data_IF_455244488587
#
_entry.id   IF_455244488587
#
_cell.length_a   1.000
_cell.length_b   1.000
_cell.length_c   1.000
_cell.angle_alpha   90.00
_cell.angle_beta   90.00
_cell.angle_gamma   90.00
#
_symmetry.space_group_name_H-M   'P 1'
#
loop_
_entity.id
_entity.type
_entity.pdbx_description
1 polymer ?
#
# COMPACT_ATOMS: atom_id res chain seq x y z
N UNK A 1 -1.26 -8.31 -8.57
CA UNK A 1 -1.26 -9.86 -8.35
C UNK A 1 -0.95 -10.60 -9.41
N UNK A 2 -2.05 -10.44 -10.10
CA UNK A 2 -2.44 -11.39 -11.14
C UNK A 2 -0.93 -11.74 -12.32
N UNK A 3 -0.66 -10.47 -12.67
CA UNK A 3 0.59 -10.24 -13.65
C UNK A 3 2.21 -10.79 -13.11
N UNK A 4 2.38 -10.80 -11.75
CA UNK A 4 3.20 -11.05 -11.04
C UNK A 4 3.53 -12.61 -10.20
N UNK A 5 1.98 -13.40 -11.06
CA UNK A 5 2.57 -15.01 -10.89
C UNK A 5 2.06 -15.50 -12.14
N UNK A 6 2.30 -14.39 -13.45
CA UNK A 6 2.59 -15.01 -14.95
C UNK A 6 0.64 -15.45 -15.30
N UNK A 7 -0.05 -14.98 -14.95
CA UNK A 7 -1.37 -14.79 -14.74
C UNK A 7 -2.21 -13.85 -16.45
N UNK A 8 -0.92 -12.84 -16.36
CA UNK A 8 -1.60 -11.78 -16.93
C UNK A 8 -2.07 -11.68 -18.47
N UNK A 9 -1.74 -12.64 -18.73
CA UNK A 9 -2.45 -13.20 -20.38
C UNK A 9 -4.34 -13.47 -20.11
N UNK A 10 -4.27 -14.10 -18.96
CA UNK A 10 -6.01 -14.24 -18.89
C UNK A 10 -6.70 -12.83 -18.09
N UNK A 11 -6.40 -11.65 -18.12
CA UNK A 11 -6.61 -10.80 -17.88
C UNK A 11 -7.20 -10.07 -19.04
N UNK A 12 -8.99 -9.93 -18.71
CA UNK A 12 -9.26 -9.30 -20.12
C UNK A 12 -9.87 -8.02 -19.65
N UNK A 13 -9.93 -7.54 -18.55
CA UNK A 13 -9.92 -5.83 -18.33
C UNK A 13 -9.72 -5.54 -17.00
N UNK A 14 -9.73 -4.26 -16.68
CA UNK A 14 -9.17 -3.57 -15.47
C UNK A 14 -9.75 -2.27 -15.51
N UNK A 15 -10.17 -2.05 -14.61
CA UNK A 15 -10.61 -0.77 -13.96
C UNK A 15 -9.38 0.56 -14.16
N UNK A 16 -10.33 1.77 -14.10
CA UNK A 16 -9.77 2.93 -14.50
C UNK A 16 -8.31 3.61 -13.73
N UNK A 17 -8.14 2.56 -12.84
CA UNK A 17 -6.77 3.07 -11.66
C UNK A 17 -5.79 2.08 -11.82
N UNK A 18 -6.39 1.02 -12.29
CA UNK A 18 -4.84 0.17 -12.86
C UNK A 18 -3.83 0.59 -13.48
N UNK A 19 -2.62 0.94 -12.98
CA UNK A 19 -1.48 1.44 -14.08
C UNK A 19 -0.10 0.79 -13.71
N UNK A 20 -0.18 -0.66 -12.85
CA UNK A 20 0.90 -1.24 -13.40
C UNK A 20 0.58 -3.05 -12.95
N UNK A 21 1.54 -3.65 -13.97
CA UNK A 21 2.31 -3.39 -14.36
C UNK A 21 2.07 -2.53 -16.18
N UNK A 22 3.63 -2.21 -16.97
CA UNK A 22 2.91 -1.27 -17.95
C UNK A 22 2.16 -1.99 -19.09
N UNK A 23 2.34 -3.60 -18.86
CA UNK A 23 1.41 -4.13 -19.66
C UNK A 23 -0.28 -4.11 -19.67
N UNK A 24 -0.45 -3.60 -18.38
CA UNK A 24 -1.94 -3.36 -18.34
C UNK A 24 -2.64 -2.32 -18.80
N UNK A 25 -1.68 -1.34 -19.68
CA UNK A 25 -2.42 -0.04 -19.70
C UNK A 25 -3.63 -0.83 -21.12
N UNK A 26 -3.18 -1.49 -21.95
CA UNK A 26 -4.16 -1.99 -23.13
C UNK A 26 -5.03 -2.82 -22.69
N UNK A 27 -5.37 -2.89 -21.57
CA UNK A 27 -6.81 -3.74 -20.68
C UNK A 27 -7.48 -2.35 -19.83
N UNK A 28 -6.90 -1.32 -19.42
CA UNK A 28 -7.47 -0.53 -18.77
C UNK A 28 -8.60 0.44 -19.51
N UNK A 29 -9.82 0.11 -18.63
CA UNK A 29 -11.29 0.63 -19.06
C UNK A 29 -11.93 1.80 -18.51
N UNK A 30 -13.00 2.30 -18.96
CA UNK A 30 -13.58 3.02 -17.65
C UNK A 30 -14.31 2.93 -16.33
N UNK A 31 -14.21 1.25 -16.29
CA UNK A 31 -14.69 0.68 -15.54
C UNK A 31 -14.75 1.57 -14.14
N UNK A 32 -15.19 2.28 -13.47
CA UNK A 32 -14.56 2.75 -12.00
C UNK A 32 -14.27 2.02 -11.01
N UNK A 33 -13.14 1.78 -10.23
CA UNK A 33 -13.36 1.21 -9.15
C UNK A 33 -14.01 1.39 -7.85
N UNK A 34 -14.66 2.99 -7.99
CA UNK A 34 -15.52 3.45 -7.27
C UNK A 34 -17.09 2.73 -6.87
N UNK A 35 -17.58 3.05 -8.09
CA UNK A 35 -19.06 2.99 -8.42
C UNK A 35 -18.91 1.97 -10.09
N UNK A 36 -18.58 0.21 -9.93
CA UNK A 36 -18.27 -0.39 -10.63
C UNK A 36 -19.73 -0.74 -11.68
N UNK A 37 -20.13 -0.88 -12.80
CA UNK A 37 -20.96 -1.40 -13.57
C UNK A 37 -21.12 -2.89 -14.01
N UNK A 38 -21.98 -3.34 -13.21
CA UNK A 38 -22.57 -5.11 -13.32
C UNK A 38 -22.35 -5.04 -15.06
N UNK A 39 -23.10 -4.61 -15.96
CA UNK A 39 -23.41 -4.29 -17.35
C UNK A 39 -22.45 -3.90 -17.97
N UNK A 40 -21.22 -3.27 -17.36
CA UNK A 40 -19.83 -2.82 -18.52
C UNK A 40 -19.18 -3.76 -17.50
N UNK A 41 -19.05 -4.72 -16.73
CA UNK A 41 -18.22 -5.78 -16.51
C UNK A 41 -18.57 -7.20 -17.47
N UNK A 42 -19.63 -6.98 -17.27
CA UNK A 42 -20.03 -8.41 -18.30
C UNK A 42 -20.16 -8.01 -19.46
N UNK A 43 -19.79 -7.02 -20.19
CA UNK A 43 -19.54 -6.30 -21.01
C UNK A 43 -18.00 -7.47 -21.99
N UNK A 44 -17.22 -7.52 -20.98
CA UNK A 44 -15.93 -8.37 -21.17
C UNK A 44 -15.95 -9.64 -21.25
N UNK A 45 -17.34 -10.20 -20.55
CA UNK A 45 -17.41 -11.85 -20.79
C UNK A 45 -16.62 -12.52 -19.77
N UNK A 46 -16.00 -12.26 -18.55
CA UNK A 46 -15.70 -12.45 -17.42
C UNK A 46 -15.70 -14.06 -16.85
N UNK A 47 -14.93 -14.99 -17.12
CA UNK A 47 -15.38 -15.80 -16.24
C UNK A 47 -15.19 -15.94 -14.58
N UNK A 48 -13.95 -14.51 -14.02
CA UNK A 48 -13.93 -14.28 -12.84
C UNK A 48 -13.92 -12.99 -12.87
N UNK A 49 -14.74 -12.32 -11.83
CA UNK A 49 -14.31 -10.61 -11.31
C UNK A 49 -13.72 -10.78 -10.13
N UNK A 50 -12.41 -9.96 -10.13
CA UNK A 50 -11.97 -9.94 -8.65
C UNK A 50 -11.97 -8.49 -8.18
N UNK A 51 -12.69 -8.10 -7.31
CA UNK A 51 -12.88 -7.03 -6.34
C UNK A 51 -12.38 -6.62 -4.72
N UNK A 52 -12.02 -5.46 -4.69
CA UNK A 52 -11.57 -5.16 -3.29
C UNK A 52 -12.60 -5.18 -1.88
N UNK A 53 -13.39 -4.86 -2.44
CA UNK A 53 -15.01 -4.69 -1.54
C UNK A 53 -16.44 -4.98 -1.99
N UNK A 54 -17.06 -5.62 -1.24
CA UNK A 54 -18.38 -5.56 -2.29
C UNK A 54 -19.40 -4.19 -2.47
N UNK A 55 -19.05 -3.04 -2.66
CA UNK A 55 -19.61 -1.74 -2.83
C UNK A 55 -20.68 -2.08 -4.05
N UNK A 56 -21.47 -1.15 -3.34
CA UNK A 56 -22.95 -1.17 -3.95
C UNK A 56 -23.55 -2.49 -4.42
N UNK A 57 -22.97 -3.68 -3.62
CA UNK A 57 -23.72 -5.10 -3.69
C UNK A 57 -23.42 -5.36 -4.93
N UNK A 58 -21.59 -5.28 -5.77
CA UNK A 58 -21.32 -5.55 -7.37
C UNK A 58 -21.78 -6.74 -6.98
N UNK A 59 -21.39 -7.74 -6.57
CA UNK A 59 -21.51 -9.45 -6.56
C UNK A 59 -23.06 -9.70 -6.56
N UNK A 60 -24.53 -9.20 -6.12
CA UNK A 60 -25.76 -9.26 -6.06
C UNK A 60 -26.10 -8.80 -7.77
N UNK A 61 -25.67 -7.87 -7.86
CA UNK A 61 -25.86 -7.28 -9.47
C UNK A 61 -25.39 -8.00 -10.42
N UNK A 62 -24.13 -9.04 -10.48
CA UNK A 62 -22.92 -9.59 -11.35
C UNK A 62 -24.15 -10.95 -11.36
N UNK A 63 -24.38 -11.22 -10.17
CA UNK A 63 -25.22 -12.94 -10.30
C UNK A 63 -27.06 -12.41 -10.96
N UNK A 64 -27.54 -11.40 -11.00
CA UNK A 64 -28.49 -11.00 -11.33
C UNK A 64 -28.89 -11.03 -12.82
N UNK A 65 -27.50 -10.15 -13.31
CA UNK A 65 -27.92 -9.92 -14.57
C UNK A 65 -26.84 -10.74 -15.60
N UNK A 66 -26.11 -11.87 -14.76
CA UNK A 66 -25.68 -12.41 -15.63
C UNK A 66 -26.35 -14.14 -15.91
N UNK A 67 -26.67 -14.64 -17.49
CA UNK A 67 -26.99 -15.50 -17.55
C UNK A 67 -26.55 -16.69 -17.86
N UNK A 68 -24.60 -16.28 -17.13
CA UNK A 68 -23.87 -17.54 -16.35
C UNK A 68 -23.87 -17.30 -14.94
N UNK A 69 -23.26 -17.83 -14.12
CA UNK A 69 -22.78 -18.56 -12.90
C UNK A 69 -21.52 -17.61 -13.24
N UNK A 70 -20.47 -15.96 -12.33
CA UNK A 70 -19.74 -16.04 -12.52
C UNK A 70 -19.02 -15.54 -10.84
N UNK A 71 -18.02 -16.39 -11.05
CA UNK A 71 -17.16 -16.44 -9.55
C UNK A 71 -16.39 -15.04 -9.42
N UNK A 72 -16.87 -14.82 -8.50
CA UNK A 72 -16.03 -13.40 -7.96
C UNK A 72 -15.84 -13.68 -6.84
N UNK A 73 -14.23 -13.23 -6.84
CA UNK A 73 -13.12 -13.28 -5.64
C UNK A 73 -13.05 -11.61 -5.06
N UNK A 74 -13.24 -11.89 -3.67
CA UNK A 74 -12.84 -10.84 -2.72
C UNK A 74 -11.95 -10.92 -2.54
N UNK A 75 -10.87 -10.17 -2.71
CA UNK A 75 -9.95 -9.94 -1.65
C UNK A 75 -9.32 -8.66 -1.32
N UNK A 76 -10.26 -8.34 0.29
CA UNK A 76 -10.48 -7.39 1.02
C UNK A 76 -8.94 -6.81 1.63
N UNK A 77 -8.50 -5.30 1.98
CA UNK A 77 -7.61 -4.88 2.20
C UNK A 77 -6.83 -5.50 3.09
N UNK A 78 -5.85 -5.47 3.08
CA UNK A 78 -4.40 -6.74 3.79
C UNK A 78 -4.74 -5.93 5.13
N UNK A 79 -4.73 -6.84 6.01
CA UNK A 79 -3.98 -6.16 7.46
C UNK A 79 -1.91 -6.33 8.17
N UNK A 80 -2.19 -7.46 7.23
CA UNK A 80 -0.87 -8.21 7.86
C UNK A 80 0.01 -8.77 6.08
N UNK A 81 1.18 -9.19 6.61
CA UNK A 81 2.12 -9.87 5.36
C UNK A 81 0.91 -10.81 5.19
N UNK A 82 0.85 -11.77 5.81
CA UNK A 82 -0.02 -12.76 5.51
C UNK A 82 -1.82 -13.22 5.08
N UNK A 83 -1.90 -11.77 5.11
CA UNK A 83 -3.32 -11.63 4.22
C UNK A 83 -2.73 -11.74 2.94
N UNK A 84 -1.57 -10.33 2.58
CA UNK A 84 -1.37 -10.48 1.44
C UNK A 84 -0.77 -11.50 0.53
N UNK A 85 -0.23 -12.76 1.60
CA UNK A 85 0.62 -14.25 1.10
C UNK A 85 -0.74 -14.79 0.83
N UNK A 86 -1.95 -15.04 1.70
CA UNK A 86 -2.92 -16.11 1.21
C UNK A 86 -3.75 -15.57 0.20
N UNK A 87 -3.61 -14.11 0.03
CA UNK A 87 -4.70 -13.37 -1.47
C UNK A 87 -3.61 -13.80 -2.94
N UNK A 88 -2.67 -13.89 -2.87
CA UNK A 88 -1.22 -14.79 -3.71
C UNK A 88 -1.78 -16.01 -4.32
N UNK A 89 -1.96 -16.77 -2.72
CA UNK A 89 -2.21 -18.14 -2.95
C UNK A 89 -3.56 -18.33 -3.62
N UNK A 90 -4.53 -17.52 -2.95
CA UNK A 90 -6.30 -18.08 -3.53
C UNK A 90 -6.13 -17.72 -5.28
N UNK A 91 -5.04 -16.59 -5.73
CA UNK A 91 -5.54 -16.30 -7.09
C UNK A 91 -4.38 -17.07 -7.49
N UNK A 92 -3.50 -17.93 -7.24
CA UNK A 92 -2.77 -18.87 -7.79
C UNK A 92 -3.44 -19.89 -8.45
N UNK A 93 -4.38 -20.11 -7.26
CA UNK A 93 -5.53 -21.71 -6.81
C UNK A 93 -6.45 -20.85 -8.28
N UNK A 94 -7.10 -20.01 -8.36
CA UNK A 94 -8.06 -19.31 -9.29
C UNK A 94 -7.55 -19.62 -10.66
N UNK A 95 -6.22 -19.37 -10.83
CA UNK A 95 -5.84 -19.31 -12.41
C UNK A 95 -4.88 -19.92 -12.67
N UNK A 96 -4.73 -21.13 -12.36
CA UNK A 96 -3.84 -22.69 -12.36
C UNK A 96 -2.45 -21.78 -12.35
N UNK A 97 -2.07 -20.84 -11.34
CA UNK A 97 -0.17 -20.45 -11.36
C UNK A 97 0.08 -20.16 -9.75
N UNK A 98 -0.05 -21.94 -9.56
CA UNK A 98 0.06 -22.28 -7.69
C UNK A 98 1.19 -22.10 -7.34
N UNK A 99 2.33 -22.83 -8.23
CA UNK A 99 4.34 -22.55 -8.55
C UNK A 99 4.64 -21.35 -8.31
N UNK A 100 4.01 -20.49 -9.30
CA UNK A 100 4.18 -19.58 -9.42
C UNK A 100 4.23 -18.57 -8.12
N UNK A 101 2.33 -18.72 -7.57
CA UNK A 101 2.38 -18.27 -6.46
C UNK A 101 3.35 -18.23 -5.07
N UNK A 102 3.49 -19.98 -4.88
CA UNK A 102 3.92 -19.79 -4.37
C UNK A 102 5.95 -19.78 -4.40
N UNK A 103 6.58 -19.68 -5.37
CA UNK A 103 7.25 -19.20 -6.23
C UNK A 103 7.91 -17.70 -5.55
N UNK A 104 6.51 -16.76 -6.00
CA UNK A 104 6.41 -15.24 -5.26
C UNK A 104 6.47 -15.09 -3.74
N UNK A 105 5.75 -15.66 -3.57
CA UNK A 105 5.59 -15.92 -1.97
C UNK A 105 7.34 -16.28 -1.23
N UNK A 106 7.98 -16.69 -1.94
CA UNK A 106 9.21 -17.45 -0.71
C UNK A 106 10.32 -16.04 -1.19
N UNK A 107 10.36 -15.84 -2.21
CA UNK A 107 10.66 -14.32 -3.22
C UNK A 107 10.78 -13.17 -2.01
N UNK A 108 9.55 -13.24 -1.92
CA UNK A 108 8.97 -12.32 -0.94
C UNK A 108 9.23 -11.65 0.21
N UNK A 109 9.39 -12.93 0.87
CA UNK A 109 9.40 -13.43 2.34
C UNK A 109 11.27 -12.88 2.76
N UNK A 110 11.87 -13.58 1.52
CA UNK A 110 13.23 -13.54 1.60
C UNK A 110 13.74 -12.43 1.50
N UNK A 111 13.16 -11.50 0.67
CA UNK A 111 13.74 -10.05 0.21
C UNK A 111 13.17 -9.11 1.36
N UNK A 112 11.75 -9.39 2.38
CA UNK A 112 11.50 -8.97 3.45
C UNK A 112 12.86 -9.17 4.43
N UNK A 113 13.03 -10.54 4.68
CA UNK A 113 14.18 -10.75 6.17
C UNK A 113 15.32 -10.43 5.61
N UNK A 114 15.52 -10.12 4.43
CA UNK A 114 17.06 -9.63 4.19
C UNK A 114 16.99 -7.86 4.53
N UNK A 115 15.85 -7.35 4.06
CA UNK A 115 16.15 -5.85 4.52
C UNK A 115 15.81 -5.60 5.85
N UNK A 116 15.06 -6.24 6.30
CA UNK A 116 15.22 -6.27 7.94
C UNK A 116 16.24 -6.55 8.86
N UNK A 117 17.31 -7.67 7.97
CA UNK A 117 18.16 -8.56 9.15
C UNK A 117 19.59 -7.91 9.67
N UNK A 118 19.61 -6.06 8.67
CA UNK A 118 20.51 -5.59 9.07
C UNK A 118 20.10 -4.15 10.02
N UNK A 119 19.34 -4.43 10.61
CA UNK A 119 18.82 -3.54 11.79
C UNK A 119 19.61 -3.08 12.71
N UNK A 120 20.61 -2.91 12.90
CA UNK A 120 21.47 -2.47 14.47
C UNK A 120 20.88 -1.49 15.02
N UNK A 121 20.75 -2.46 16.39
CA UNK A 121 20.05 -1.80 17.50
C UNK A 121 18.68 -1.56 17.23
N UNK A 122 17.39 -1.39 18.27
CA UNK A 122 16.73 -0.96 18.67
C UNK A 122 16.44 0.55 18.31
N UNK A 123 15.73 0.72 17.13
CA UNK A 123 15.88 2.08 17.01
C UNK A 123 14.10 3.09 17.54
N UNK A 124 14.37 2.23 18.99
CA UNK A 124 13.27 2.57 20.05
C UNK A 124 13.38 4.24 20.06
N UNK A 125 14.58 4.58 20.09
CA UNK A 125 14.43 6.56 20.44
C UNK A 125 14.22 6.62 19.17
N UNK A 126 14.43 6.86 18.05
CA UNK A 126 14.06 7.47 16.92
C UNK A 126 12.52 7.49 16.38
N UNK A 127 11.54 8.48 16.51
CA UNK A 127 10.58 8.31 15.58
C UNK A 127 9.94 8.61 14.06
N UNK A 128 9.33 8.21 13.93
CA UNK A 128 8.63 8.51 12.51
C UNK A 128 7.04 9.20 12.17
N UNK A 129 7.07 10.38 11.73
CA UNK A 129 5.73 10.38 10.64
C UNK A 129 5.40 10.09 9.58
N UNK A 130 3.86 9.88 9.31
CA UNK A 130 3.81 9.13 8.15
C UNK A 130 2.91 10.16 7.68
N UNK A 131 2.55 10.75 6.40
CA UNK A 131 1.99 12.10 6.21
C UNK A 131 1.02 11.07 4.95
N UNK A 132 -0.14 10.88 4.77
CA UNK A 132 -0.86 10.41 3.97
C UNK A 132 -1.05 11.41 2.91
N UNK A 133 -1.56 12.38 3.22
CA UNK A 133 -1.31 13.40 2.70
C UNK A 133 -1.63 15.26 2.74
N UNK A 134 -1.52 16.10 2.12
CA UNK A 134 -1.36 17.62 3.01
C UNK A 134 -2.32 18.19 3.89
N UNK A 135 -2.89 16.96 3.78
CA UNK A 135 -4.06 17.83 5.17
C UNK A 135 -3.44 17.05 6.10
N UNK A 136 -2.13 16.32 6.16
CA UNK A 136 -1.37 15.89 7.34
C UNK A 136 -2.64 14.94 8.09
N UNK A 137 -2.98 13.83 7.71
CA UNK A 137 -3.41 12.56 7.83
C UNK A 137 -1.97 11.55 7.93
N UNK A 138 -2.45 10.56 8.64
CA UNK A 138 -1.42 9.78 9.22
C UNK A 138 -1.88 8.46 9.02
N UNK A 139 -1.11 7.37 9.30
CA UNK A 139 -1.35 6.00 9.77
C UNK A 139 -1.16 5.79 11.44
N UNK A 140 -1.75 4.80 11.79
CA UNK A 140 -1.15 4.14 13.50
C UNK A 140 -0.52 2.96 13.45
N UNK A 141 0.10 2.29 14.07
CA UNK A 141 1.54 1.12 14.62
C UNK A 141 0.11 -0.24 13.81
N UNK A 142 -1.55 0.02 14.18
CA UNK A 142 -2.44 -1.15 13.72
C UNK A 142 -2.57 -1.11 12.88
N UNK A 143 -2.04 -0.19 11.65
CA UNK A 143 -2.60 -0.56 10.09
C UNK A 143 -1.59 -1.33 9.34
N UNK A 144 -2.05 -1.57 8.14
CA UNK A 144 -1.05 -2.48 6.97
C UNK A 144 0.52 -1.44 7.31
N UNK A 145 0.45 -0.31 6.78
CA UNK A 145 1.74 0.43 6.97
C UNK A 145 2.65 0.50 8.24
N UNK A 146 1.84 1.00 9.43
CA UNK A 146 2.63 0.58 10.87
C UNK A 146 3.55 -0.87 10.90
N UNK A 147 2.09 -1.90 10.70
CA UNK A 147 2.80 -3.49 11.04
C UNK A 147 3.98 -3.17 9.73
N UNK A 148 4.17 -2.98 8.63
CA UNK A 148 5.66 -2.99 7.74
C UNK A 148 6.63 -2.39 8.40
N UNK A 149 6.26 -1.36 9.37
CA UNK A 149 7.45 -0.29 10.20
C UNK A 149 7.67 -1.17 11.51
N UNK A 150 6.90 -1.93 11.99
CA UNK A 150 7.18 -2.37 13.57
C UNK A 150 8.43 -2.79 13.58
N UNK A 151 8.61 -3.89 12.77
CA UNK A 151 10.20 -4.74 12.81
C UNK A 151 11.33 -3.71 12.91
N UNK A 152 11.66 -2.95 12.90
CA UNK A 152 12.16 -1.53 12.25
C UNK A 152 12.51 -0.81 14.00
N UNK A 153 11.38 -0.96 14.90
CA UNK A 153 11.58 -0.47 15.92
C UNK A 153 11.46 1.06 16.63
N UNK A 154 10.68 1.77 15.77
CA UNK A 154 10.89 3.21 15.48
C UNK A 154 9.03 3.52 16.24
N UNK A 155 9.35 4.06 16.77
CA UNK A 155 8.11 4.91 17.43
C UNK A 155 7.35 5.44 16.20
N UNK A 156 5.96 5.52 16.07
CA UNK A 156 5.05 6.09 15.22
C UNK A 156 4.85 7.45 16.26
N UNK A 157 4.43 8.82 15.91
CA UNK A 157 4.07 10.08 16.20
C UNK A 157 2.39 9.75 16.10
N UNK A 158 1.89 9.31 15.42
CA UNK A 158 0.62 9.47 15.25
C UNK A 158 -0.15 8.45 16.33
N UNK A 159 0.34 7.43 17.05
CA UNK A 159 -0.37 6.33 17.87
C UNK A 159 -0.78 7.19 19.06
N UNK A 160 -2.16 7.37 19.30
CA UNK A 160 -2.28 7.46 20.70
C UNK A 160 -2.94 9.05 20.74
N UNK A 161 -3.00 9.52 19.48
CA UNK A 161 -3.46 10.86 19.06
C UNK A 161 -5.15 10.81 19.19
N UNK A 162 -5.87 10.10 18.69
CA UNK A 162 -6.92 9.86 18.80
C UNK A 162 -7.41 8.44 18.96
N UNK A 163 -7.74 8.37 20.27
CA UNK A 163 -8.39 7.03 20.35
C UNK A 163 -9.27 6.46 19.86
N UNK A 164 -8.81 4.84 19.14
CA UNK A 164 -9.86 4.25 18.31
C UNK A 164 -9.39 4.82 16.72
N UNK A 165 -8.82 4.96 16.27
CA UNK A 165 -8.80 6.05 15.50
C UNK A 165 -7.08 5.75 14.42
N UNK A 166 -7.55 4.57 13.93
CA UNK A 166 -5.60 4.15 12.97
C UNK A 166 -5.51 5.67 11.83
N UNK A 167 -6.05 6.39 11.92
CA UNK A 167 -6.02 7.31 10.35
C UNK A 167 -6.32 8.77 10.91
N UNK A 168 -5.49 9.31 12.11
CA UNK A 168 -5.86 9.94 12.62
C UNK A 168 -5.05 11.26 12.27
N UNK A 169 -5.83 12.40 12.37
CA UNK A 169 -5.46 13.69 11.40
C UNK A 169 -4.85 14.72 12.58
N UNK A 170 -3.28 14.67 12.01
CA UNK A 170 -2.20 15.53 13.38
C UNK A 170 -2.25 17.20 12.77
N UNK A 171 -1.89 17.77 13.65
CA UNK A 171 -1.78 19.15 13.09
C UNK A 171 0.06 19.81 13.26
N UNK A 172 0.45 20.48 12.72
CA UNK A 172 1.90 20.98 12.61
C UNK A 172 2.27 21.27 13.54
N UNK A 173 1.98 21.74 14.31
CA UNK A 173 2.90 21.92 16.15
C UNK A 173 3.03 20.50 17.11
N UNK A 174 1.94 19.70 16.77
CA UNK A 174 2.29 18.06 17.09
C UNK A 174 3.05 17.67 16.56
N UNK A 175 3.50 17.48 15.25
CA UNK A 175 4.22 16.79 14.60
C UNK A 175 6.10 17.28 15.18
N UNK A 176 5.72 19.29 15.11
CA UNK A 176 7.39 19.64 15.02
C UNK A 176 7.37 19.22 16.40
N UNK A 177 6.65 19.42 17.89
CA UNK A 177 6.58 18.98 18.98
C UNK A 177 6.93 17.68 19.06
N UNK A 178 6.63 16.60 18.03
CA UNK A 178 7.05 15.08 18.33
C UNK A 178 8.27 15.04 17.61
N UNK A 179 9.13 15.85 16.72
CA UNK A 179 10.42 16.06 16.54
C UNK A 179 11.11 14.87 15.55
N UNK A 180 9.78 14.25 15.02
CA UNK A 180 10.32 13.00 14.03
C UNK A 180 11.67 13.11 13.46
N UNK A 181 12.30 11.85 13.58
CA UNK A 181 13.42 11.64 13.20
C UNK A 181 13.52 11.14 11.22
N UNK A 182 12.48 10.66 11.16
CA UNK A 182 12.03 9.97 9.74
C UNK A 182 10.66 10.92 9.35
N UNK A 183 10.61 11.28 8.13
CA UNK A 183 9.16 11.67 7.78
C UNK A 183 8.80 10.58 6.44
N UNK A 184 7.94 10.13 5.91
CA UNK A 184 7.76 9.34 4.63
C UNK A 184 6.49 10.18 4.39
N UNK A 185 6.82 10.37 2.93
CA UNK A 185 5.55 10.86 1.95
C UNK A 185 5.12 10.13 1.18
N UNK A 186 3.17 9.99 1.61
CA UNK A 186 2.73 8.54 0.76
C UNK A 186 2.02 9.31 0.24
N UNK A 187 2.29 11.20 -0.28
CA UNK A 187 0.98 11.98 -1.09
C UNK A 187 2.17 12.78 -2.44
N UNK A 188 3.33 11.72 -2.88
CA UNK A 188 4.37 12.76 -3.76
C UNK A 188 3.35 12.88 -5.43
N UNK A 189 2.51 11.98 -5.60
CA UNK A 189 1.78 12.40 -7.25
C UNK A 189 0.24 12.65 -6.78
N UNK A 190 -0.65 12.44 -5.63
CA UNK A 190 -1.72 12.83 -6.11
C UNK A 190 -1.75 14.73 -5.30
N UNK A 191 -0.56 14.82 -4.43
CA UNK A 191 -0.32 16.36 -3.28
C UNK A 191 0.41 16.53 -4.20
N UNK A 192 1.26 16.26 -5.17
CA UNK A 192 2.45 16.88 -5.39
C UNK A 192 3.67 17.19 -4.21
N UNK A 193 3.46 16.75 -3.40
CA UNK A 193 4.15 16.97 -1.88
C UNK A 193 5.22 16.12 -1.86
N UNK A 194 6.56 17.39 -1.54
CA UNK A 194 7.76 17.17 -1.63
C UNK A 194 8.59 16.92 -0.48
N UNK A 195 10.05 16.92 -0.48
CA UNK A 195 10.64 16.89 0.91
C UNK A 195 10.71 18.36 1.13
N UNK A 196 11.37 18.88 -0.30
CA UNK A 196 11.60 20.63 -0.89
C UNK A 196 10.26 21.42 -0.10
N UNK A 197 9.42 21.14 -0.55
CA UNK A 197 7.98 21.88 0.22
C UNK A 197 7.64 21.70 1.40
N UNK A 198 8.10 20.11 2.29
CA UNK A 198 8.01 20.05 3.63
C UNK A 198 9.11 20.47 3.94
N UNK A 199 10.07 21.42 3.90
CA UNK A 199 11.64 22.11 4.48
C UNK A 199 10.80 23.30 4.61
N UNK A 200 9.35 24.11 3.48
CA UNK A 200 9.69 25.33 3.64
C UNK A 200 8.10 25.58 4.85
N UNK A 201 7.24 24.32 5.23
CA UNK A 201 6.40 24.93 5.71
C UNK A 201 6.85 25.25 7.20
N UNK A 202 6.07 26.25 7.66
CA UNK A 202 6.18 27.07 8.84
C UNK A 202 6.38 26.40 10.09
N UNK A 203 7.88 26.93 10.87
CA UNK A 203 8.18 25.80 11.82
C UNK A 203 8.74 24.45 11.43
N UNK A 204 9.06 23.81 10.47
CA UNK A 204 9.24 22.47 10.10
C UNK A 204 11.01 22.04 10.26
N UNK A 205 11.30 23.85 9.66
CA UNK A 205 13.14 23.71 9.62
C UNK A 205 13.97 23.44 10.62
N UNK A 206 13.14 23.94 12.11
CA UNK A 206 13.82 22.74 12.97
C UNK A 206 13.46 21.29 13.33
N UNK A 207 12.89 20.29 12.64
CA UNK A 207 12.33 19.52 12.75
C UNK A 207 13.50 18.17 12.31
N UNK A 208 14.12 17.08 13.04
CA UNK A 208 15.19 16.41 12.91
C UNK A 208 15.30 15.95 11.57
N UNK A 209 14.09 14.86 10.91
CA UNK A 209 14.27 14.66 9.76
C UNK A 209 14.39 15.74 8.32
N UNK A 210 13.69 16.77 8.96
CA UNK A 210 13.89 18.11 7.61
C UNK A 210 15.34 18.43 7.55
N UNK A 211 16.14 18.50 8.89
CA UNK A 211 17.66 19.19 9.09
C UNK A 211 18.35 17.89 8.42
N UNK A 212 18.36 16.83 8.27
CA UNK A 212 19.29 15.55 8.68
C UNK A 212 18.80 14.82 7.03
N UNK A 213 18.02 15.64 6.19
CA UNK A 213 17.76 15.43 4.84
C UNK A 213 16.71 14.06 4.85
N UNK A 214 15.77 13.44 5.62
CA UNK A 214 15.41 12.14 6.15
C UNK A 214 13.79 12.42 6.00
N UNK A 215 13.58 13.58 5.04
CA UNK A 215 11.95 13.40 4.12
C UNK A 215 11.81 12.43 3.34
N UNK A 216 11.52 11.17 3.38
CA UNK A 216 11.65 9.94 2.27
C UNK A 216 10.58 10.57 1.08
N UNK A 217 10.64 10.74 0.03
CA UNK A 217 9.38 10.89 -0.92
C UNK A 217 9.17 9.13 -1.37
N UNK A 218 7.51 8.70 -1.13
CA UNK A 218 7.64 7.36 -1.73
C UNK A 218 6.87 7.11 -2.93
N UNK A 219 6.21 6.19 -3.71
CA UNK A 219 5.68 6.19 -4.45
C UNK A 219 4.20 5.77 -4.21
N UNK A 220 3.16 6.83 -4.61
CA UNK A 220 1.87 6.19 -3.65
C UNK A 220 1.31 5.08 -4.20
N UNK A 221 1.46 4.60 -5.53
CA UNK A 221 1.21 3.13 -5.75
C UNK A 221 1.32 2.24 -5.03
N UNK A 222 2.90 2.79 -4.47
CA UNK A 222 3.47 1.72 -3.94
C UNK A 222 2.98 1.84 -2.11
N UNK A 223 2.83 3.02 -2.00
CA UNK A 223 2.60 3.43 -0.72
C UNK A 223 1.54 3.03 -0.10
N UNK A 224 0.09 2.94 -0.41
CA UNK A 224 -1.13 2.90 -0.32
C UNK A 224 -1.94 1.42 -1.42
N UNK A 225 -1.26 0.77 -1.05
CA UNK A 225 -1.67 -0.37 -1.89
C UNK A 225 -1.02 -1.77 -1.54
N UNK A 226 -1.94 -2.92 -1.47
CA UNK A 226 -0.82 -3.93 -0.57
C UNK A 226 -0.99 -5.14 -1.99
N UNK A 227 0.17 -5.79 -1.97
CA UNK A 227 0.69 -6.27 -3.68
C UNK A 227 1.91 -6.80 -3.00
N UNK A 228 2.89 -7.57 -4.61
CA UNK A 228 3.89 -7.96 -4.19
C UNK A 228 4.89 -6.92 -4.67
N UNK A 229 4.68 -5.71 -4.96
CA UNK A 229 5.33 -4.55 -4.79
C UNK A 229 5.60 -3.83 -3.07
N UNK A 230 4.70 -4.29 -2.16
CA UNK A 230 5.14 -3.91 -0.69
C UNK A 230 6.59 -4.33 -0.04
N UNK A 231 7.22 -5.03 -0.92
CA UNK A 231 8.47 -5.68 -0.49
C UNK A 231 9.33 -4.33 -1.05
N UNK A 232 9.16 -3.51 -1.98
CA UNK A 232 10.13 -2.23 -2.69
C UNK A 232 9.49 -1.54 -1.77
N UNK A 233 8.22 -1.10 -0.51
CA UNK A 233 8.44 -0.36 0.47
C UNK A 233 8.90 -0.96 1.43
N UNK A 234 9.02 -1.40 1.79
CA UNK A 234 9.91 -2.03 3.02
C UNK A 234 11.56 -2.21 2.94
N UNK A 235 12.18 -2.80 1.27
CA UNK A 235 13.10 -2.34 1.17
C UNK A 235 13.95 -0.44 1.55
N UNK A 236 12.87 0.41 0.75
CA UNK A 236 12.55 1.44 0.97
C UNK A 236 12.25 2.50 2.79
N UNK A 237 11.93 1.71 3.11
CA UNK A 237 11.92 1.63 4.71
C UNK A 237 13.25 1.75 5.43
N UNK A 238 14.14 0.58 5.16
CA UNK A 238 15.10 -0.16 5.68
C UNK A 238 16.34 0.86 5.41
N UNK A 239 16.40 1.31 3.78
CA UNK A 239 17.02 2.28 3.16
C UNK A 239 16.91 3.73 3.92
N UNK A 240 15.88 4.00 3.92
CA UNK A 240 16.27 5.33 4.61
C UNK A 240 16.32 5.05 6.64
N UNK A 241 15.93 4.27 7.23
CA UNK A 241 16.26 3.77 8.13
C UNK A 241 17.36 3.72 8.86
N UNK A 242 18.41 3.12 7.56
CA UNK A 242 19.74 3.19 7.74
C UNK A 242 20.47 4.52 7.76
N UNK A 243 19.69 5.19 6.76
CA UNK A 243 20.41 6.23 6.22
C UNK A 243 20.24 7.38 7.57
N UNK A 244 19.39 7.39 8.41
CA UNK A 244 18.81 7.98 9.24
C UNK A 244 19.82 7.59 10.59
N UNK A 245 20.39 6.76 10.53
CA UNK A 245 21.47 5.97 11.79
C UNK A 245 23.12 6.64 11.42
N UNK A 246 23.40 6.58 10.91
CA UNK A 246 24.19 7.77 10.41
C UNK A 246 24.69 9.08 10.62
#
# INVERSE_FOLDING_TARGET
>A
MLYAIGAGDQVVAVDSLSTFPAEVTDKVTKISAYEPSAEAILGYTPDVVLISNDMNKITEQLQSVSSQKITVWTGAAATTLDDVYKQITELGALTGREDAAATLIESMKSRIAKATENISAPMAAKSYFYELDNTLYSVTSNTFVGALLKPFGLTNIADGVEAGNDYPQLNAEVIAKANPAIIFLADTKCCSTSAAEVAKRPGWAGIDAVKNNQVVELDDDVASRWGPRVVDLVEQFAAAIAAANK
#
